data_IF_396607640498
#
_entry.id   IF_396607640498
#
_cell.length_a   1.000
_cell.length_b   1.000
_cell.length_c   1.000
_cell.angle_alpha   90.00
_cell.angle_beta   90.00
_cell.angle_gamma   90.00
#
_symmetry.space_group_name_H-M   'P 1'
#
loop_
_entity.id
_entity.type
_entity.pdbx_description
1 polymer ?
#
# COMPACT_ATOMS: atom_id res chain seq x y z
N UNK A 1 0.09 12.29 -2.73
CA UNK A 1 -0.75 12.21 -1.59
C UNK A 1 0.05 11.60 -0.26
N UNK A 2 0.67 12.90 0.39
CA UNK A 2 0.60 12.00 1.73
C UNK A 2 -0.45 11.30 2.59
N UNK A 3 -0.58 10.18 3.22
CA UNK A 3 -1.22 9.88 4.11
C UNK A 3 -2.53 11.02 4.26
N UNK A 4 -3.61 11.01 3.70
CA UNK A 4 -4.56 11.98 4.14
C UNK A 4 -5.15 11.83 5.41
N UNK A 5 -4.50 13.04 6.23
CA UNK A 5 -5.51 13.20 7.54
C UNK A 5 -5.63 11.71 8.20
N UNK A 6 -5.20 11.68 9.62
CA UNK A 6 -6.35 11.36 10.92
C UNK A 6 -7.12 12.08 11.18
N UNK A 7 -8.31 11.61 9.76
CA UNK A 7 -9.75 11.84 9.81
C UNK A 7 -10.13 11.18 11.34
N UNK A 8 -10.72 12.05 12.12
CA UNK A 8 -11.19 11.40 13.49
C UNK A 8 -12.49 10.58 12.86
N UNK A 9 -12.76 10.32 11.64
CA UNK A 9 -14.09 9.76 11.65
C UNK A 9 -13.91 7.97 11.16
N UNK A 10 -12.64 7.84 11.03
CA UNK A 10 -11.88 6.25 10.90
C UNK A 10 -10.89 5.38 11.43
N UNK A 11 -10.78 6.44 12.50
CA UNK A 11 -9.56 6.40 14.40
C UNK A 11 -10.43 4.69 14.63
N UNK A 12 -11.65 4.60 14.88
CA UNK A 12 -12.40 3.93 15.63
C UNK A 12 -13.04 2.38 14.93
N UNK A 13 -12.40 2.49 13.40
CA UNK A 13 -12.45 1.62 12.31
C UNK A 13 -11.97 0.32 12.24
N UNK A 14 -11.88 -1.06 12.80
CA UNK A 14 -11.19 -2.26 12.25
C UNK A 14 -11.52 -3.37 11.66
N UNK A 15 -10.18 -4.02 10.99
CA UNK A 15 -10.72 -5.09 10.30
C UNK A 15 -10.45 -6.58 11.07
N UNK A 16 -11.29 -7.14 11.01
CA UNK A 16 -11.37 -8.35 12.00
C UNK A 16 -10.75 -9.52 10.90
N UNK A 17 -10.31 -10.74 11.21
CA UNK A 17 -10.11 -11.67 10.35
C UNK A 17 -9.86 -12.74 11.57
N UNK A 18 -10.29 -13.80 11.66
CA UNK A 18 -9.89 -14.57 12.71
C UNK A 18 -10.00 -14.25 14.27
N UNK A 19 -8.99 -14.71 14.76
CA UNK A 19 -8.37 -13.82 15.99
C UNK A 19 -7.51 -13.24 16.21
N UNK A 20 -7.15 -12.13 14.67
CA UNK A 20 -6.67 -11.21 14.41
C UNK A 20 -7.06 -9.54 14.41
N UNK A 21 -7.34 -8.68 15.44
CA UNK A 21 -7.73 -7.31 14.88
C UNK A 21 -6.90 -6.82 14.64
N UNK A 22 -6.91 -5.66 13.89
CA UNK A 22 -6.22 -4.44 13.12
C UNK A 22 -6.82 -3.33 13.18
N UNK A 23 -6.09 -2.52 13.72
CA UNK A 23 -6.66 -0.81 13.97
C UNK A 23 -6.52 -0.23 12.84
N UNK A 24 -7.56 1.20 12.83
CA UNK A 24 -7.39 1.98 11.43
C UNK A 24 -5.81 2.71 11.70
N UNK A 25 -5.11 2.65 10.52
CA UNK A 25 -3.46 3.22 10.38
C UNK A 25 -3.95 4.77 9.34
N UNK A 26 -4.27 4.35 8.57
CA UNK A 26 -4.21 5.53 7.29
C UNK A 26 -5.27 4.86 6.50
N UNK A 27 -5.37 5.90 5.25
CA UNK A 27 -5.73 5.85 3.90
C UNK A 27 -4.98 6.86 3.09
N UNK A 28 -5.22 6.10 1.83
CA UNK A 28 -5.02 6.75 0.73
C UNK A 28 -5.83 6.73 -0.04
N UNK A 29 -5.70 7.24 -1.90
CA UNK A 29 -6.70 7.67 -2.42
C UNK A 29 -7.24 6.29 -3.22
N UNK A 30 -7.11 5.08 -3.00
CA UNK A 30 -7.72 3.60 -3.54
C UNK A 30 -8.31 2.63 -2.35
N UNK A 31 -7.92 3.09 -0.96
CA UNK A 31 -8.02 2.36 -0.03
C UNK A 31 -7.59 2.54 1.59
N UNK A 32 -7.68 1.47 2.51
CA UNK A 32 -7.75 2.02 3.85
C UNK A 32 -6.45 1.03 4.14
N UNK A 33 -5.72 1.57 5.23
CA UNK A 33 -4.22 0.84 6.18
C UNK A 33 -4.66 0.17 7.14
N UNK A 34 -4.62 -0.83 8.00
CA UNK A 34 -4.94 -1.40 9.03
C UNK A 34 -4.09 -1.95 9.64
N UNK A 35 -3.18 -1.67 10.99
CA UNK A 35 -2.04 -2.17 10.79
C UNK A 35 -3.15 -3.08 12.66
N UNK A 36 -1.97 -4.41 12.71
CA UNK A 36 -1.64 -5.19 13.88
C UNK A 36 -0.42 -4.95 14.27
N UNK A 37 -0.44 -4.49 15.73
CA UNK A 37 0.79 -4.23 16.22
C UNK A 37 1.11 -4.98 17.03
N UNK A 38 0.07 -6.09 17.92
CA UNK A 38 1.16 -7.75 17.83
C UNK A 38 1.56 -8.21 16.96
N UNK A 39 1.24 -8.57 15.94
CA UNK A 39 2.09 -9.15 14.89
C UNK A 39 2.94 -8.11 13.72
N UNK A 40 2.62 -6.83 13.93
CA UNK A 40 3.68 -5.74 13.54
C UNK A 40 3.40 -6.07 11.88
N UNK A 41 2.48 -5.93 11.48
CA UNK A 41 1.64 -6.14 9.87
C UNK A 41 0.85 -5.37 9.99
N UNK A 42 0.76 -4.67 8.40
CA UNK A 42 -0.16 -3.94 7.87
C UNK A 42 -1.12 -4.47 7.07
N UNK A 43 -2.27 -4.06 6.76
CA UNK A 43 -3.57 -4.46 5.93
C UNK A 43 -3.67 -3.48 4.84
N UNK A 44 -3.45 -3.27 3.86
CA UNK A 44 -4.30 -2.81 2.54
C UNK A 44 -5.79 -3.74 2.35
N UNK A 45 -6.44 -2.41 2.14
CA UNK A 45 -8.04 -3.28 2.10
C UNK A 45 -8.37 -1.63 0.68
N UNK A 46 -8.39 -2.00 -0.65
CA UNK A 46 -8.93 -1.01 -1.62
C UNK A 46 -10.32 -0.78 -1.07
N UNK A 47 -10.75 0.25 -1.18
CA UNK A 47 -12.10 0.52 -1.67
C UNK A 47 -13.28 0.18 -3.19
N UNK A 48 -14.34 -0.12 -2.86
CA UNK A 48 -15.30 -0.82 -3.74
C UNK A 48 -16.40 0.46 -4.08
N UNK A 49 -16.70 1.51 -3.61
CA UNK A 49 -17.13 2.73 -4.23
C UNK A 49 -16.17 4.10 -4.17
N UNK A 50 -17.00 4.98 -4.68
CA UNK A 50 -16.26 6.55 -4.22
C UNK A 50 -16.68 7.21 -5.96
N UNK A 51 -15.56 8.12 -5.88
CA UNK A 51 -15.62 8.94 -7.52
C UNK A 51 -15.27 8.28 -8.47
N UNK A 52 -15.03 6.91 -8.48
CA UNK A 52 -14.50 5.76 -9.74
C UNK A 52 -15.67 5.03 -9.77
N UNK A 53 -15.81 4.55 -11.25
CA UNK A 53 -16.19 3.15 -11.24
C UNK A 53 -15.76 1.87 -10.49
N UNK A 54 -16.31 1.14 -9.65
CA UNK A 54 -15.67 -0.03 -9.24
C UNK A 54 -15.14 -1.10 -9.88
N UNK A 55 -15.59 -1.26 -11.26
CA UNK A 55 -13.75 -1.93 -12.35
C UNK A 55 -12.70 -1.23 -12.38
N UNK A 56 -12.55 0.17 -12.25
CA UNK A 56 -11.56 0.75 -12.68
C UNK A 56 -10.45 0.64 -10.76
N UNK A 57 -11.47 0.65 -9.87
CA UNK A 57 -10.97 0.08 -8.68
C UNK A 57 -10.48 -0.94 -8.87
N UNK A 58 -11.54 -2.39 -8.73
CA UNK A 58 -11.15 -3.66 -9.09
C UNK A 58 -9.45 -3.34 -9.78
N UNK A 59 -9.28 -2.73 -11.12
CA UNK A 59 -8.00 -2.95 -11.45
C UNK A 59 -6.62 -2.29 -11.13
N UNK A 60 -6.98 -1.05 -10.62
CA UNK A 60 -6.25 -0.24 -9.69
C UNK A 60 -5.55 -1.00 -8.59
N UNK A 61 -6.70 -1.93 -7.87
CA UNK A 61 -6.04 -2.73 -6.82
C UNK A 61 -5.39 -3.66 -7.27
N UNK A 62 -5.52 -4.50 -8.41
CA UNK A 62 -4.71 -5.94 -9.12
C UNK A 62 -3.40 -5.49 -9.97
N UNK A 63 -3.52 -4.28 -10.10
CA UNK A 63 -2.32 -3.62 -10.41
C UNK A 63 -1.02 -3.38 -9.18
N UNK A 64 -1.71 -2.88 -8.46
CA UNK A 64 -1.06 -2.34 -7.06
C UNK A 64 -0.33 -3.51 -6.29
N UNK A 65 -1.16 -4.68 -6.13
CA UNK A 65 -0.63 -6.17 -5.83
C UNK A 65 0.13 -6.40 -6.79
N UNK A 66 0.00 -6.76 -8.15
CA UNK A 66 0.70 -7.18 -8.90
C UNK A 66 2.14 -6.58 -8.70
N UNK A 67 2.16 -5.36 -8.90
CA UNK A 67 3.58 -4.11 -8.94
C UNK A 67 4.43 -4.80 -7.74
N UNK A 68 3.86 -4.23 -6.05
CA UNK A 68 4.36 -5.45 -4.63
C UNK A 68 4.46 -6.67 -5.21
N UNK A 69 3.79 -7.47 -5.89
CA UNK A 69 4.50 -9.31 -5.71
C UNK A 69 5.92 -9.35 -6.89
N UNK A 70 5.61 -8.40 -7.77
CA UNK A 70 6.93 -8.18 -8.47
C UNK A 70 8.05 -7.51 -8.02
N UNK A 71 7.93 -6.52 -6.62
CA UNK A 71 8.70 -5.80 -6.39
C UNK A 71 9.71 -7.15 -5.04
N UNK A 72 8.39 -7.77 -5.04
CA UNK A 72 8.96 -8.87 -3.84
C UNK A 72 10.00 -9.82 -4.20
N UNK A 73 9.86 -10.36 -5.45
CA UNK A 73 10.51 -11.16 -6.23
C UNK A 73 11.46 -11.02 -6.73
N UNK A 74 11.88 -9.77 -6.48
CA UNK A 74 13.14 -9.04 -7.30
C UNK A 74 14.42 -8.83 -6.59
N UNK A 75 15.40 -9.51 -6.94
CA UNK A 75 16.84 -9.39 -6.15
C UNK A 75 16.83 -7.61 -5.91
N UNK A 76 16.74 -6.41 -6.77
CA UNK A 76 16.77 -5.45 -7.40
C UNK A 76 16.05 -4.52 -6.32
N UNK A 77 15.05 -4.76 -6.09
CA UNK A 77 13.63 -4.36 -5.82
C UNK A 77 13.30 -4.46 -4.06
N UNK A 78 13.58 -6.01 -4.12
CA UNK A 78 12.96 -6.60 -2.98
C UNK A 78 13.69 -5.67 -1.31
N UNK A 79 14.61 -5.19 -1.40
CA UNK A 79 15.04 -4.40 -0.41
C UNK A 79 14.44 -3.28 0.10
N UNK A 80 13.76 -2.84 -0.87
CA UNK A 80 13.05 -1.05 -0.95
C UNK A 80 11.70 -1.37 -0.49
N UNK A 81 10.74 -2.84 -0.13
CA UNK A 81 9.39 -3.09 -0.14
C UNK A 81 9.12 -3.25 1.07
N UNK A 82 8.43 -3.27 2.29
CA UNK A 82 8.03 -4.46 3.56
C UNK A 82 7.92 -5.30 2.88
N UNK A 83 8.04 -6.40 3.84
CA UNK A 83 8.04 -7.97 3.11
C UNK A 83 7.62 -7.96 4.38
N UNK A 84 7.26 -9.89 4.63
CA UNK A 84 6.59 -10.43 3.38
C UNK A 84 5.40 -9.85 2.73
N UNK A 85 5.00 -10.32 1.72
CA UNK A 85 3.49 -9.79 1.19
C UNK A 85 2.88 -10.97 0.84
N UNK A 86 1.69 -10.89 1.44
CA UNK A 86 0.45 -12.00 0.91
C UNK A 86 -0.99 -11.46 0.61
N UNK A 87 -1.51 -11.74 0.01
CA UNK A 87 -3.15 -11.46 -0.07
C UNK A 87 -3.98 -12.27 1.18
N UNK A 88 -4.60 -11.63 1.58
CA UNK A 88 -5.71 -12.10 2.86
C UNK A 88 -7.23 -11.99 2.43
N UNK A 89 -7.81 -12.64 1.73
CA UNK A 89 -8.87 -12.31 0.89
C UNK A 89 -10.17 -12.10 1.61
N UNK A 90 -9.73 -12.33 3.49
CA UNK A 90 -11.23 -12.79 4.33
C UNK A 90 -10.91 -11.31 5.50
N UNK A 91 -10.77 -10.58 5.33
CA UNK A 91 -11.06 -9.64 6.38
C UNK A 91 -12.46 -8.75 6.33
N UNK A 92 -12.95 -8.46 7.67
CA UNK A 92 -13.91 -8.08 7.87
C UNK A 92 -13.73 -6.33 7.96
N UNK A 93 -14.20 -5.65 7.51
CA UNK A 93 -14.15 -4.04 8.47
C UNK A 93 -15.32 -3.38 9.20
N UNK A 94 -15.66 -3.12 9.95
CA UNK A 94 -16.38 -2.62 10.85
C UNK A 94 -16.35 -1.10 10.92
N UNK A 95 -17.30 -0.60 11.07
CA UNK A 95 -17.23 1.40 11.80
C UNK A 95 -17.36 1.61 12.78
N UNK A 96 -17.18 2.42 13.60
CA UNK A 96 -17.06 2.86 14.50
C UNK A 96 -18.25 2.15 15.77
N UNK A 97 -19.27 1.95 14.95
CA UNK A 97 -20.61 1.63 15.72
C UNK A 97 -20.69 0.22 15.96
N UNK A 98 -19.65 -0.62 15.38
CA UNK A 98 -19.01 -1.92 15.40
C UNK A 98 -20.17 -2.60 13.90
N UNK A 99 -20.45 -1.92 13.17
CA UNK A 99 -21.50 -2.71 11.98
C UNK A 99 -20.49 -2.88 10.90
N UNK A 100 -20.29 -3.67 10.46
CA UNK A 100 -19.61 -4.25 9.31
C UNK A 100 -20.41 -3.83 8.28
N UNK A 101 -19.18 -3.16 7.20
CA UNK A 101 -19.22 -2.32 6.46
C UNK A 101 -18.17 -3.12 5.20
N UNK A 102 -17.82 -4.02 5.28
CA UNK A 102 -16.93 -4.54 4.26
C UNK A 102 -17.59 -4.64 3.10
N UNK A 103 -18.44 -5.25 2.34
CA UNK A 103 -19.25 -5.09 1.10
C UNK A 103 -19.82 -3.92 0.28
N UNK A 104 -19.74 -3.19 1.44
CA UNK A 104 -20.79 -1.61 1.01
C UNK A 104 -19.63 -1.12 0.59
N UNK A 105 -18.27 -0.59 1.35
CA UNK A 105 -17.40 0.39 0.96
C UNK A 105 -15.90 0.02 0.51
N UNK A 106 -15.73 -1.98 0.40
CA UNK A 106 -14.43 -2.40 0.54
C UNK A 106 -14.76 -3.73 -0.70
N UNK A 107 -13.27 -3.83 -1.43
CA UNK A 107 -12.76 -4.98 -2.14
C UNK A 107 -12.10 -5.69 -1.40
N UNK A 108 -12.30 -6.47 -0.66
CA UNK A 108 -12.10 -7.21 0.81
C UNK A 108 -11.01 -8.41 0.25
N UNK A 109 -12.12 -9.08 -1.20
CA UNK A 109 -11.22 -9.69 -1.36
C UNK A 109 -9.84 -9.76 -1.89
N UNK A 110 -9.68 -8.69 -2.26
CA UNK A 110 -8.32 -8.03 -3.02
C UNK A 110 -7.33 -7.23 -2.47
N UNK A 111 -7.54 -7.58 -1.02
CA UNK A 111 -6.94 -7.11 0.01
C UNK A 111 -5.48 -8.36 0.07
N UNK A 112 -4.30 -7.22 0.90
CA UNK A 112 -2.94 -8.08 1.30
C UNK A 112 -2.39 -7.04 1.97
N UNK A 113 -1.26 -7.96 2.83
CA UNK A 113 -0.32 -7.49 3.80
C UNK A 113 0.46 -7.33 3.85
N UNK A 114 1.28 -6.56 4.29
CA UNK A 114 3.05 -6.05 4.85
C UNK A 114 3.01 -6.35 5.50
N UNK A 115 4.86 -6.41 6.45
CA UNK A 115 5.52 -6.50 7.67
C UNK A 115 4.80 -4.63 7.36
N UNK A 116 4.74 -4.17 9.12
CA UNK A 116 4.70 -2.90 9.45
C UNK A 116 6.25 -2.77 9.99
N UNK A 117 6.72 -1.65 9.09
CA UNK A 117 7.94 -1.19 9.41
C UNK A 117 8.37 0.16 10.41
N UNK A 118 8.33 0.31 11.15
CA UNK A 118 8.58 1.74 11.87
C UNK A 118 10.25 1.87 11.79
N UNK A 119 10.45 2.74 10.65
CA UNK A 119 11.94 3.71 10.52
C UNK A 119 12.14 4.60 11.43
N UNK A 120 13.02 4.44 12.40
CA UNK A 120 13.39 6.10 13.38
C UNK A 120 14.16 6.33 12.61
N UNK A 121 14.53 7.93 12.56
CA UNK A 121 15.23 8.76 12.26
C UNK A 121 15.48 8.92 10.34
N UNK A 122 14.13 8.35 9.71
CA UNK A 122 13.94 8.88 8.79
C UNK A 122 12.21 9.45 7.76
N UNK A 123 12.55 10.33 7.39
CA UNK A 123 11.24 11.20 7.05
C UNK A 123 10.31 10.59 5.69
N UNK A 124 9.10 10.42 6.62
CA UNK A 124 8.37 10.20 5.15
C UNK A 124 7.91 11.52 4.29
N UNK A 125 8.11 10.66 3.06
CA UNK A 125 7.65 11.88 1.82
C UNK A 125 7.11 10.78 0.40
N UNK A 126 6.45 12.16 -0.55
CA UNK A 126 6.79 11.39 -1.35
C UNK A 126 7.29 11.25 -2.49
N UNK A 127 8.04 10.50 -3.04
CA UNK A 127 8.68 9.87 -4.23
C UNK A 127 9.29 10.85 -5.19
N UNK A 128 8.50 11.84 -5.61
CA UNK A 128 9.23 13.06 -6.73
C UNK A 128 9.63 14.16 -6.13
N UNK A 129 9.54 14.29 -4.29
CA UNK A 129 9.97 15.54 -3.46
C UNK A 129 11.06 14.44 -2.72
N UNK A 130 11.44 13.67 -2.92
CA UNK A 130 12.89 13.22 -2.54
C UNK A 130 13.97 13.05 -3.04
N UNK A 131 15.60 13.22 -2.39
CA UNK A 131 16.82 13.10 -2.94
C UNK A 131 16.94 12.75 -5.29
N UNK A 132 16.96 13.70 -5.64
CA UNK A 132 16.93 13.20 -7.32
C UNK A 132 17.95 11.81 -7.34
N UNK A 133 19.19 11.92 -6.86
CA UNK A 133 19.98 10.87 -7.34
C UNK A 133 19.68 9.41 -6.81
N UNK A 134 19.17 9.57 -5.66
CA UNK A 134 18.44 7.71 -4.94
C UNK A 134 17.37 7.73 -5.98
N UNK A 135 16.84 8.75 -6.31
CA UNK A 135 15.23 8.37 -7.38
C UNK A 135 15.45 7.61 -8.48
N UNK A 136 16.82 8.77 -9.18
CA UNK A 136 16.89 8.14 -10.22
C UNK A 136 17.28 6.32 -10.73
N UNK A 137 18.27 5.95 -9.46
CA UNK A 137 18.61 4.85 -9.34
C UNK A 137 17.14 4.04 -9.03
N UNK A 138 16.39 4.00 -8.33
CA UNK A 138 15.43 3.36 -7.87
C UNK A 138 14.31 3.47 -9.03
N UNK A 139 14.07 4.37 -9.61
CA UNK A 139 13.17 4.01 -10.92
C UNK A 139 14.05 3.37 -12.25
N UNK A 140 15.34 3.04 -12.14
CA UNK A 140 16.38 2.39 -13.17
C UNK A 140 15.60 0.71 -12.38
N UNK A 141 15.43 0.62 -11.30
CA UNK A 141 15.78 -0.87 -10.83
C UNK A 141 14.31 -1.24 -10.88
N UNK A 142 13.11 -0.55 -10.26
CA UNK A 142 11.99 -0.76 -10.75
C UNK A 142 11.33 -0.52 -12.10
N UNK A 143 11.90 -0.01 -13.03
CA UNK A 143 11.45 -0.16 -14.40
C UNK A 143 12.01 -1.24 -14.85
N UNK A 144 13.25 -2.36 -14.58
CA UNK A 144 13.68 -3.39 -14.89
C UNK A 144 12.58 -4.76 -14.92
N UNK A 145 11.83 -4.29 -13.61
CA UNK A 145 10.58 -5.25 -13.88
C UNK A 145 9.21 -4.65 -13.59
N UNK A 146 9.25 -4.03 -14.62
CA UNK A 146 7.94 -3.00 -15.27
C UNK A 146 7.56 -2.20 -14.48
N UNK A 147 7.70 -2.11 -13.27
CA UNK A 147 7.46 -0.94 -12.36
C UNK A 147 7.28 0.06 -12.90
N UNK A 148 6.68 1.21 -13.64
CA UNK A 148 6.58 2.51 -13.99
C UNK A 148 6.33 3.81 -13.08
N UNK A 149 5.38 3.56 -12.46
CA UNK A 149 4.73 4.07 -11.57
C UNK A 149 5.10 4.68 -10.40
N UNK A 150 6.11 4.80 -9.77
CA UNK A 150 7.02 5.44 -9.41
C UNK A 150 7.00 7.05 -8.29
N UNK A 151 6.44 7.74 -9.08
CA UNK A 151 6.18 8.94 -8.59
C UNK A 151 5.44 9.88 -7.46
N UNK A 152 4.50 8.84 -7.50
CA UNK A 152 3.33 9.14 -6.69
C UNK A 152 3.69 8.26 -5.33
N UNK A 153 4.33 7.04 -5.17
CA UNK A 153 4.67 6.29 -3.97
C UNK A 153 5.40 7.43 -2.49
N UNK A 154 4.73 7.02 -1.65
CA UNK A 154 5.04 7.05 -0.62
C UNK A 154 6.69 6.56 -0.10
N UNK A 155 7.66 7.77 0.27
CA UNK A 155 8.95 6.83 0.22
C UNK A 155 9.62 7.02 2.15
N UNK A 156 10.36 6.17 2.71
CA UNK A 156 11.15 6.94 3.46
C UNK A 156 13.33 7.35 3.37
N UNK A 157 12.81 8.34 3.48
CA UNK A 157 14.34 8.77 3.27
C UNK A 157 15.30 9.40 4.73
N UNK A 158 16.15 8.55 4.85
CA UNK A 158 17.10 9.17 5.89
C UNK A 158 17.85 10.31 6.00
N UNK A 159 18.30 10.79 6.74
CA UNK A 159 19.15 12.16 6.61
C UNK A 159 20.36 12.45 5.62
N UNK A 160 20.91 11.33 5.28
CA UNK A 160 22.14 11.18 4.03
C UNK A 160 21.23 10.79 2.46
N UNK A 161 20.19 11.34 2.37
CA UNK A 161 19.45 10.98 0.99
C UNK A 161 18.58 9.60 0.54
N UNK A 162 19.29 8.56 1.24
CA UNK A 162 19.10 7.29 1.34
C UNK A 162 17.41 6.52 1.26
N UNK A 163 17.24 6.24 -0.09
CA UNK A 163 15.63 5.91 0.19
C UNK A 163 15.36 4.14 1.02
N UNK A 164 14.97 3.99 2.14
CA UNK A 164 14.82 2.59 2.94
C UNK A 164 14.06 2.02 2.27
N UNK A 165 12.75 2.69 2.01
CA UNK A 165 11.52 1.92 1.78
C UNK A 165 10.39 2.54 1.15
N UNK A 166 9.71 2.19 0.02
CA UNK A 166 8.78 2.53 -0.85
C UNK A 166 7.42 1.65 -0.84
N UNK A 167 6.37 2.86 -0.91
CA UNK A 167 4.92 1.75 -0.78
C UNK A 167 4.05 2.70 -2.10
N UNK A 168 2.69 1.87 -2.03
CA UNK A 168 1.64 2.89 -3.10
C UNK A 168 2.44 3.05 -4.55
N UNK A 169 2.98 2.55 -4.96
CA UNK A 169 2.96 2.34 -6.35
C UNK A 169 2.98 1.38 -7.10
N UNK A 170 2.33 1.89 -8.51
CA UNK A 170 1.64 0.92 -9.18
C UNK A 170 2.48 -0.22 -10.37
N UNK A 171 1.80 -0.46 -11.31
CA UNK A 171 2.50 -0.70 -13.14
C UNK A 171 1.61 -0.04 -13.85
N UNK A 172 2.33 0.44 -15.43
CA UNK A 172 1.78 0.37 -15.91
C UNK A 172 0.53 -0.52 -16.63
N UNK A 173 -0.63 -0.57 -16.97
CA UNK A 173 -1.49 -1.38 -17.40
C UNK A 173 -0.76 -1.85 -18.73
N UNK A 174 -0.31 -0.52 -19.62
CA UNK A 174 0.11 -0.84 -20.98
C UNK A 174 1.53 -1.60 -21.24
N UNK A 175 2.01 -1.41 -20.09
CA UNK A 175 3.60 -2.26 -20.56
C UNK A 175 2.94 -3.62 -20.62
N UNK A 176 2.34 -4.15 -19.12
CA UNK A 176 2.09 -5.69 -19.22
C UNK A 176 1.10 -6.06 -20.25
N UNK A 177 0.43 -6.13 -21.46
CA UNK A 177 0.12 -6.69 -22.20
C UNK A 177 1.08 -7.65 -23.01
N UNK A 178 1.19 -8.74 -22.40
CA UNK A 178 2.02 -9.74 -23.24
C UNK A 178 1.37 -10.33 -24.35
N UNK A 179 1.74 -9.54 -25.47
CA UNK A 179 1.15 -10.14 -26.76
C UNK A 179 1.76 -11.21 -27.12
#
# INVERSE_FOLDING_TARGET
MAYIAKSDHFKNWKLREDAVEFEYYGHGANGMLFLSRQNSRIRKVPFGGGYRPTEQLVQIAKDELQAVKLAANSCWTRKYIPLPVKETPNGRVYNEANTDISDELFLTSLSFEMSFIQISGATEMKFGSANSHSCKLIVKKFGRIGITYLVDATVWEEPDGKIQKIVDFGIDPKVHDPK
#
